data_IF_773650524587
#
_entry.id   IF_773650524587
#
_cell.length_a   1.000
_cell.length_b   1.000
_cell.length_c   1.000
_cell.angle_alpha   90.00
_cell.angle_beta   90.00
_cell.angle_gamma   90.00
#
_symmetry.space_group_name_H-M   'P 1'
#
loop_
_entity.id
_entity.type
_entity.pdbx_description
1 polymer ?
#
# COMPACT_ATOMS: atom_id res chain seq x y z
N UNK A 1 49.32 -27.74 -17.98
CA UNK A 1 48.97 -26.95 -18.01
C UNK A 1 46.89 -26.49 -17.60
N UNK A 2 46.59 -27.90 -16.99
CA UNK A 2 45.19 -28.10 -16.55
C UNK A 2 44.60 -27.01 -15.16
N UNK A 3 45.59 -26.84 -14.40
CA UNK A 3 45.10 -25.74 -13.58
C UNK A 3 44.62 -24.85 -13.72
N UNK A 4 44.96 -23.64 -14.72
CA UNK A 4 43.98 -22.41 -15.02
C UNK A 4 42.67 -22.30 -15.39
N UNK A 5 42.73 -23.51 -15.88
CA UNK A 5 41.30 -24.10 -16.64
C UNK A 5 39.94 -24.30 -15.40
N UNK A 6 40.73 -24.91 -14.56
CA UNK A 6 40.07 -25.33 -13.29
C UNK A 6 40.00 -24.30 -12.34
N UNK A 7 40.62 -23.18 -12.53
CA UNK A 7 40.33 -22.28 -11.28
C UNK A 7 39.45 -20.91 -12.31
N UNK A 8 39.45 -21.03 -13.61
CA UNK A 8 38.65 -19.66 -13.93
C UNK A 8 37.35 -20.78 -14.33
N UNK A 9 37.01 -21.64 -14.18
CA UNK A 9 35.57 -22.39 -14.18
C UNK A 9 34.84 -22.79 -12.50
N UNK A 10 35.75 -22.31 -11.57
CA UNK A 10 35.63 -22.62 -10.17
C UNK A 10 35.17 -21.06 -10.19
N UNK A 11 36.27 -19.99 -10.49
CA UNK A 11 36.02 -18.73 -10.56
C UNK A 11 34.28 -17.98 -10.91
N UNK A 12 33.74 -18.64 -12.11
CA UNK A 12 33.00 -18.35 -12.97
C UNK A 12 31.73 -18.80 -12.15
N UNK A 13 31.92 -20.29 -12.13
CA UNK A 13 30.75 -20.99 -10.90
C UNK A 13 30.33 -20.43 -9.99
N UNK A 14 31.19 -19.66 -9.22
CA UNK A 14 31.34 -19.26 -7.87
C UNK A 14 30.34 -17.36 -8.43
N UNK A 15 31.02 -17.09 -9.57
CA UNK A 15 30.38 -15.87 -9.89
C UNK A 15 28.63 -15.47 -10.02
N UNK A 16 28.09 -17.00 -10.91
CA UNK A 16 26.72 -17.21 -11.07
C UNK A 16 26.23 -17.88 -9.91
N UNK A 17 26.69 -18.39 -9.59
CA UNK A 17 26.03 -19.16 -7.73
C UNK A 17 25.51 -17.64 -7.22
N UNK A 18 26.49 -16.81 -7.14
CA UNK A 18 26.25 -15.40 -6.16
C UNK A 18 25.54 -14.26 -6.74
N UNK A 19 25.36 -14.04 -8.35
CA UNK A 19 24.59 -13.83 -8.88
C UNK A 19 23.05 -14.43 -8.89
N UNK A 20 22.87 -15.41 -9.04
CA UNK A 20 21.62 -15.68 -8.40
C UNK A 20 21.11 -16.08 -6.97
N UNK A 21 22.05 -15.99 -5.82
CA UNK A 21 21.71 -15.54 -4.40
C UNK A 21 21.29 -14.31 -4.36
N UNK A 22 21.95 -13.56 -5.03
CA UNK A 22 21.18 -11.75 -5.22
C UNK A 22 19.98 -11.70 -5.50
N UNK A 23 19.91 -12.08 -6.89
CA UNK A 23 18.56 -12.23 -7.37
C UNK A 23 17.14 -12.57 -6.58
N UNK A 24 17.58 -14.13 -6.32
CA UNK A 24 16.42 -14.71 -5.27
C UNK A 24 15.98 -13.52 -3.95
N UNK A 25 17.14 -13.11 -3.03
CA UNK A 25 17.22 -12.34 -1.91
C UNK A 25 16.40 -10.98 -2.97
N UNK A 26 16.42 -10.31 -3.91
CA UNK A 26 16.11 -9.03 -4.22
C UNK A 26 14.25 -9.30 -4.63
N UNK A 27 14.75 -10.75 -5.11
CA UNK A 27 12.75 -10.95 -5.53
C UNK A 27 12.04 -11.38 -4.32
N UNK A 28 12.81 -11.83 -3.12
CA UNK A 28 12.23 -12.05 -1.80
C UNK A 28 11.83 -10.82 -1.10
N UNK A 29 12.76 -10.13 -0.92
CA UNK A 29 12.38 -8.72 -0.54
C UNK A 29 11.91 -7.94 -1.46
N UNK A 30 11.27 -8.04 -2.37
CA UNK A 30 10.45 -6.92 -3.45
C UNK A 30 9.01 -7.71 -3.13
N UNK A 31 9.15 -9.00 -3.24
CA UNK A 31 7.54 -9.63 -2.66
C UNK A 31 6.90 -9.48 -0.99
N UNK A 32 8.12 -9.13 -0.58
CA UNK A 32 8.12 -8.81 1.04
C UNK A 32 7.38 -7.61 1.05
N UNK A 33 8.20 -6.86 0.56
CA UNK A 33 8.04 -5.03 0.86
C UNK A 33 6.62 -5.03 -0.20
N UNK A 34 6.39 -5.34 -1.49
CA UNK A 34 5.00 -5.55 -1.57
C UNK A 34 3.96 -6.21 -1.07
N UNK A 35 4.21 -6.85 -0.18
CA UNK A 35 3.30 -7.53 1.29
C UNK A 35 2.88 -6.41 2.09
N UNK A 36 4.10 -5.77 2.15
CA UNK A 36 4.05 -4.92 3.15
C UNK A 36 3.24 -3.11 2.93
N UNK A 37 3.62 -3.03 1.35
CA UNK A 37 3.14 -1.67 1.35
C UNK A 37 1.23 -2.25 0.54
N UNK A 38 1.47 -3.77 0.23
CA UNK A 38 -0.57 -3.82 0.34
C UNK A 38 -1.19 -3.96 1.30
N UNK A 39 -0.34 -4.38 2.67
CA UNK A 39 -1.13 -4.39 4.26
C UNK A 39 -1.12 -3.35 4.31
N UNK A 40 -0.30 -2.17 4.47
CA UNK A 40 -0.29 -1.12 4.74
C UNK A 40 -1.38 0.13 3.79
N UNK A 41 -1.76 -0.86 2.42
CA UNK A 41 -2.67 -0.20 1.45
C UNK A 41 -4.03 -0.79 1.55
N UNK A 42 -4.54 -1.86 2.19
CA UNK A 42 -5.83 -2.43 3.20
C UNK A 42 -6.62 -1.47 3.57
N UNK A 43 -5.80 0.03 3.42
CA UNK A 43 -6.88 1.78 3.49
C UNK A 43 -7.42 1.19 1.99
N UNK A 44 -7.47 1.26 1.12
CA UNK A 44 -7.92 0.84 -0.13
C UNK A 44 -8.81 -0.35 -0.49
N UNK A 45 -9.96 -0.64 -0.30
CA UNK A 45 -11.04 -0.40 -1.11
C UNK A 45 -11.26 -1.27 -2.27
N UNK A 46 -10.93 -2.78 -1.71
CA UNK A 46 -11.65 -3.91 -1.91
C UNK A 46 -12.63 -5.18 -1.43
N UNK A 47 -13.65 -4.20 -1.05
CA UNK A 47 -15.06 -4.72 -0.88
C UNK A 47 -15.96 -3.92 -0.49
N UNK A 48 -16.53 -3.32 -1.34
CA UNK A 48 -17.91 -2.80 -1.39
C UNK A 48 -18.31 -2.58 -2.68
N UNK A 49 -19.01 -2.77 -3.69
CA UNK A 49 -20.86 -2.72 -3.43
C UNK A 49 -20.87 -0.92 -3.75
N UNK A 50 -21.74 -0.92 -5.20
CA UNK A 50 -22.30 0.86 -4.55
C UNK A 50 -23.25 1.13 -3.76
N UNK A 51 -22.51 1.16 -2.54
CA UNK A 51 -23.21 1.63 -1.22
C UNK A 51 -23.55 3.30 -2.35
N UNK A 52 -24.92 3.26 -2.08
CA UNK A 52 -25.39 4.86 -2.34
C UNK A 52 -24.79 6.00 -1.43
N UNK A 53 -24.30 6.53 -2.25
CA UNK A 53 -23.71 8.13 -1.86
C UNK A 53 -24.11 8.29 -0.41
N UNK A 54 -23.43 8.02 0.66
CA UNK A 54 -24.23 8.29 1.93
C UNK A 54 -24.39 9.66 1.98
N UNK A 55 -25.56 10.16 2.08
CA UNK A 55 -25.74 11.60 1.40
C UNK A 55 -25.28 12.59 2.95
N UNK A 56 -24.45 12.92 2.56
CA UNK A 56 -23.29 13.62 4.05
C UNK A 56 -24.44 14.82 4.75
N UNK A 57 -24.27 14.42 5.71
CA UNK A 57 -25.47 15.66 6.50
C UNK A 57 -25.03 16.59 6.49
N UNK A 58 -25.71 17.28 5.52
CA UNK A 58 -25.69 18.85 5.58
C UNK A 58 -25.88 19.82 7.15
N UNK A 59 -25.75 20.75 7.45
CA UNK A 59 -25.90 21.58 8.52
C UNK A 59 -27.11 21.90 8.77
N UNK A 60 -27.46 22.04 9.22
CA UNK A 60 -29.81 22.22 9.33
C UNK A 60 -29.38 24.04 9.54
N UNK A 61 -27.77 24.93 10.31
CA UNK A 61 -28.08 25.97 10.59
C UNK A 61 -28.19 26.15 8.56
N UNK A 62 -29.24 27.20 8.52
CA UNK A 62 -29.24 27.90 6.96
C UNK A 62 -28.50 28.63 6.78
N UNK A 63 -27.30 30.09 7.34
CA UNK A 63 -26.28 30.73 7.31
C UNK A 63 -24.78 29.10 6.89
N UNK A 64 -24.60 28.16 7.54
CA UNK A 64 -23.57 27.45 7.21
C UNK A 64 -23.67 26.82 6.60
N UNK A 65 -24.88 25.33 5.99
CA UNK A 65 -25.20 24.36 5.13
C UNK A 65 -23.99 23.58 5.05
N UNK A 66 -23.02 23.46 5.70
CA UNK A 66 -21.57 22.73 5.13
C UNK A 66 -21.74 21.75 5.36
N UNK A 67 -21.50 20.72 4.10
CA UNK A 67 -21.91 19.05 3.89
C UNK A 67 -20.89 18.79 4.75
N UNK A 68 -21.35 17.89 5.93
CA UNK A 68 -20.28 17.26 6.95
C UNK A 68 -20.77 15.62 6.51
N UNK A 69 -19.38 15.13 6.87
CA UNK A 69 -19.32 13.32 6.92
C UNK A 69 -20.50 13.11 6.99
N UNK A 70 -20.82 11.64 6.65
CA UNK A 70 -21.94 10.82 7.42
C UNK A 70 -22.33 10.95 8.85
N UNK A 71 -21.02 10.55 9.48
CA UNK A 71 -20.64 10.04 10.73
C UNK A 71 -20.76 11.45 11.75
N UNK A 72 -20.62 12.32 11.30
CA UNK A 72 -20.34 13.71 12.32
C UNK A 72 -21.55 13.99 13.18
N UNK A 73 -21.12 14.08 14.27
CA UNK A 73 -22.03 14.99 15.08
C UNK A 73 -22.30 16.43 15.77
N UNK A 74 -21.61 16.98 14.93
CA UNK A 74 -21.30 18.02 14.76
C UNK A 74 -21.13 18.96 13.46
N UNK A 75 -21.06 20.35 13.61
CA UNK A 75 -20.75 20.61 11.55
C UNK A 75 -19.29 21.03 12.26
N UNK A 76 -18.63 20.43 11.20
CA UNK A 76 -17.27 20.49 11.56
C UNK A 76 -16.85 22.22 11.18
N UNK A 77 -17.55 22.89 10.63
CA UNK A 77 -17.56 24.48 10.46
C UNK A 77 -18.12 25.34 11.84
N UNK A 78 -19.34 25.42 12.24
CA UNK A 78 -20.09 25.80 12.83
C UNK A 78 -20.49 25.35 14.42
N UNK A 79 -19.76 24.60 14.60
CA UNK A 79 -20.07 23.63 15.67
C UNK A 79 -21.29 22.95 16.02
N UNK A 80 -22.65 23.41 15.00
CA UNK A 80 -23.64 23.19 15.93
C UNK A 80 -24.17 21.54 15.84
N UNK A 81 -24.67 20.76 16.18
CA UNK A 81 -25.23 19.75 16.08
C UNK A 81 -26.19 18.95 14.58
N UNK A 82 -25.76 17.82 14.03
CA UNK A 82 -25.80 17.44 13.11
C UNK A 82 -27.02 16.70 13.72
N UNK A 83 -28.48 16.73 13.37
CA UNK A 83 -29.02 15.85 13.95
C UNK A 83 -29.20 15.37 12.56
#
# INVERSE_FOLDING_TARGET
>A
MSWSLISALAAGFTAIVFVLIVAVVCAGLAKAIQRAINAGGDDQFESRESAPEDEGKVCPNRTCRYANRPLARFCSQCGQRLR
#
